data_IF_255497248206
#
_entry.id   IF_255497248206
#
_cell.length_a   1.000
_cell.length_b   1.000
_cell.length_c   1.000
_cell.angle_alpha   90.00
_cell.angle_beta   90.00
_cell.angle_gamma   90.00
#
_symmetry.space_group_name_H-M   'P 1'
#
loop_
_entity.id
_entity.type
_entity.pdbx_description
1 polymer ?
#
# COMPACT_ATOMS: atom_id res chain seq x y z
N UNK A 1 46.71 23.53 48.60
CA UNK A 1 45.79 23.95 48.30
C UNK A 1 45.16 23.65 47.54
N UNK A 2 46.12 22.82 46.29
CA UNK A 2 45.67 22.18 45.10
C UNK A 2 45.02 20.93 45.05
N UNK A 3 45.90 20.05 46.11
CA UNK A 3 45.63 18.54 46.62
C UNK A 3 44.73 18.34 47.05
N UNK A 4 44.02 19.41 47.72
CA UNK A 4 42.76 19.22 48.38
C UNK A 4 42.04 19.45 47.67
N UNK A 5 41.48 20.69 46.38
CA UNK A 5 41.01 20.37 45.84
C UNK A 5 40.95 19.88 44.49
N UNK A 6 41.83 19.03 44.33
CA UNK A 6 41.90 17.81 43.38
C UNK A 6 41.06 16.66 44.05
N UNK A 7 41.31 16.30 45.34
CA UNK A 7 40.28 15.31 46.43
C UNK A 7 38.86 15.60 46.47
N UNK A 8 38.74 16.67 46.42
CA UNK A 8 37.63 17.18 46.51
C UNK A 8 36.98 16.77 44.97
N UNK A 9 37.03 17.23 44.02
CA UNK A 9 36.88 17.23 42.80
C UNK A 9 36.82 15.54 42.42
N UNK A 10 38.17 14.68 42.43
CA UNK A 10 37.63 13.36 42.90
C UNK A 10 36.56 12.39 43.47
N UNK A 11 35.98 13.24 44.85
CA UNK A 11 35.14 13.04 45.46
C UNK A 11 33.38 12.94 44.76
N UNK A 12 33.36 14.17 44.37
CA UNK A 12 32.05 14.75 43.65
C UNK A 12 32.11 14.01 42.47
N UNK A 13 33.25 13.75 41.64
CA UNK A 13 33.51 12.64 40.17
C UNK A 13 32.67 11.30 40.38
N UNK A 14 33.57 10.77 41.63
CA UNK A 14 33.05 9.53 41.39
C UNK A 14 31.32 9.12 42.21
N UNK A 15 31.36 10.27 43.26
CA UNK A 15 29.59 10.00 43.75
C UNK A 15 28.30 10.51 42.89
N UNK A 16 29.15 11.33 41.98
CA UNK A 16 27.86 11.71 40.55
C UNK A 16 27.89 10.40 39.59
N UNK A 17 29.11 9.51 39.32
CA UNK A 17 29.00 8.32 38.63
C UNK A 17 28.25 7.45 39.39
N UNK A 18 28.63 7.00 40.25
CA UNK A 18 27.83 6.06 40.86
C UNK A 18 26.76 6.23 40.92
N UNK A 19 25.94 7.71 41.52
CA UNK A 19 24.50 8.27 41.63
C UNK A 19 24.23 7.83 39.93
N UNK A 20 25.08 8.37 38.70
CA UNK A 20 24.21 7.72 37.69
C UNK A 20 24.56 6.87 37.44
N UNK A 21 25.44 5.47 37.86
CA UNK A 21 25.05 4.31 37.32
C UNK A 21 23.80 3.88 38.41
N UNK A 22 23.15 3.82 39.48
CA UNK A 22 22.12 3.75 39.99
C UNK A 22 21.12 4.26 39.50
N UNK A 23 21.04 5.17 39.05
CA UNK A 23 19.49 5.62 38.13
C UNK A 23 19.70 4.50 37.16
N UNK A 24 20.25 4.60 36.41
CA UNK A 24 21.02 3.70 35.28
C UNK A 24 20.21 2.56 35.40
N UNK A 25 20.76 1.47 36.67
CA UNK A 25 20.47 0.15 36.91
C UNK A 25 18.81 0.29 37.57
N UNK A 26 18.34 1.12 37.42
CA UNK A 26 16.80 1.56 37.90
C UNK A 26 15.92 1.20 37.05
N UNK A 27 16.36 2.60 36.14
CA UNK A 27 15.90 2.41 34.87
C UNK A 27 15.76 1.27 34.03
N UNK A 28 16.85 0.55 34.17
CA UNK A 28 16.75 -1.33 33.69
C UNK A 28 15.89 -2.02 34.16
N UNK A 29 15.73 -1.89 35.64
CA UNK A 29 14.95 -2.70 36.64
C UNK A 29 13.46 -2.27 36.04
N UNK A 30 13.40 -1.20 35.91
CA UNK A 30 12.24 -0.77 35.50
C UNK A 30 11.75 -1.07 34.07
N UNK A 31 12.37 -1.38 33.52
CA UNK A 31 12.23 -1.87 32.07
C UNK A 31 12.35 -3.24 31.53
N UNK A 32 12.33 -4.00 33.15
CA UNK A 32 13.06 -5.29 32.53
C UNK A 32 11.67 -6.15 32.36
N UNK A 33 10.82 -6.25 32.94
CA UNK A 33 9.48 -6.62 32.31
C UNK A 33 7.97 -6.16 31.70
N UNK A 34 7.80 -6.52 30.58
CA UNK A 34 6.81 -6.07 29.90
C UNK A 34 5.06 -6.30 30.75
N UNK A 35 4.63 -4.88 30.85
CA UNK A 35 2.78 -5.67 31.44
C UNK A 35 2.30 -6.38 30.48
N UNK A 36 1.16 -6.65 31.01
CA UNK A 36 0.44 -7.81 30.12
C UNK A 36 -0.35 -6.61 29.58
N UNK A 37 -1.40 -7.68 28.59
CA UNK A 37 -1.92 -6.58 27.87
C UNK A 37 -3.53 -6.39 28.03
N UNK A 38 -4.15 -4.92 27.89
CA UNK A 38 -4.66 -4.55 28.96
C UNK A 38 -6.39 -5.49 27.95
N UNK A 39 -7.43 -5.67 28.83
CA UNK A 39 -8.20 -6.05 28.80
C UNK A 39 -9.22 -5.45 27.36
N UNK A 40 -9.13 -4.08 26.86
CA UNK A 40 -9.14 -3.39 26.09
C UNK A 40 -8.48 -3.98 24.92
N UNK A 41 -6.99 -4.27 24.72
CA UNK A 41 -6.90 -4.36 24.10
C UNK A 41 -6.78 -5.82 23.62
N UNK A 42 -6.50 -6.49 24.48
CA UNK A 42 -7.34 -8.18 23.98
C UNK A 42 -8.54 -8.32 23.27
N UNK A 43 -9.59 -7.49 23.67
CA UNK A 43 -10.58 -7.01 23.00
C UNK A 43 -10.70 -6.89 21.39
N UNK A 44 -9.55 -5.53 21.49
CA UNK A 44 -9.56 -5.77 20.13
C UNK A 44 -8.97 -6.26 19.27
N UNK A 45 -7.94 -7.04 19.71
CA UNK A 45 -7.06 -8.18 18.87
C UNK A 45 -8.07 -9.39 18.40
N UNK A 46 -9.32 -9.26 19.79
CA UNK A 46 -9.74 -10.74 19.12
C UNK A 46 -11.14 -10.31 18.38
N UNK A 47 -11.16 -9.13 18.37
CA UNK A 47 -12.22 -8.70 17.30
C UNK A 47 -11.63 -9.59 15.69
N UNK A 48 -11.80 -10.53 15.63
CA UNK A 48 -11.48 -11.50 14.18
C UNK A 48 -12.79 -10.98 13.36
N UNK A 49 -12.70 -10.66 12.05
CA UNK A 49 -13.92 -11.11 11.15
C UNK A 49 -13.50 -12.82 11.10
N UNK A 50 -14.16 -13.37 10.92
CA UNK A 50 -14.58 -14.76 10.85
C UNK A 50 -13.68 -15.20 9.88
N UNK A 51 -12.75 -16.06 10.52
CA UNK A 51 -11.69 -16.94 9.55
C UNK A 51 -12.70 -17.50 8.40
N UNK A 52 -12.66 -16.84 7.29
CA UNK A 52 -13.30 -17.30 5.83
C UNK A 52 -12.58 -18.40 5.58
N UNK A 53 -12.81 -19.86 6.07
CA UNK A 53 -12.11 -20.62 4.89
C UNK A 53 -11.80 -20.77 4.04
N UNK A 54 -10.91 -20.05 3.07
CA UNK A 54 -11.19 -19.72 1.71
C UNK A 54 -10.40 -20.99 1.77
N UNK A 55 -10.47 -22.21 0.59
CA UNK A 55 -9.44 -23.21 0.21
C UNK A 55 -8.08 -22.18 -0.56
N UNK A 56 -7.59 -22.74 -0.21
CA UNK A 56 -6.16 -22.80 -1.04
C UNK A 56 -5.61 -22.16 -2.38
N UNK A 57 -6.35 -22.90 -2.71
CA UNK A 57 -6.29 -23.43 -4.59
C UNK A 57 -7.79 -22.18 -5.23
N UNK A 58 -8.34 -21.65 -4.18
CA UNK A 58 -9.39 -20.19 -4.52
C UNK A 58 -8.72 -19.06 -4.35
N UNK A 59 -7.73 -19.21 -3.25
CA UNK A 59 -7.15 -17.73 -2.71
C UNK A 59 -6.26 -17.30 -3.56
N UNK A 60 -6.15 -15.68 -4.00
CA UNK A 60 -5.32 -15.05 -4.44
C UNK A 60 -4.02 -15.10 -4.12
N UNK A 61 -4.34 -14.83 -2.58
CA UNK A 61 -2.95 -14.59 -2.17
C UNK A 61 -1.92 -15.53 -1.48
N UNK A 62 -2.38 -16.48 -1.78
CA UNK A 62 -2.04 -18.00 -1.57
C UNK A 62 -1.11 -17.68 -2.57
N UNK A 63 -1.86 -17.90 -4.00
CA UNK A 63 -0.98 -18.02 -5.35
C UNK A 63 -0.03 -16.91 -5.84
N UNK A 64 -0.25 -15.27 -5.44
CA UNK A 64 0.42 -14.36 -5.31
C UNK A 64 2.04 -14.91 -4.28
N UNK A 65 2.00 -15.06 -2.85
CA UNK A 65 2.82 -15.95 -2.22
C UNK A 65 3.66 -16.98 -3.17
N UNK A 66 3.65 -17.97 -3.65
CA UNK A 66 3.47 -18.84 -4.64
C UNK A 66 4.08 -18.36 -6.15
N UNK A 67 3.72 -17.18 -6.61
CA UNK A 67 3.95 -17.01 -8.02
C UNK A 67 5.31 -16.86 -8.57
N UNK A 68 6.80 -17.13 -7.88
CA UNK A 68 7.90 -17.39 -8.00
C UNK A 68 8.35 -18.74 -7.27
N UNK A 69 7.58 -19.70 -7.14
CA UNK A 69 8.03 -21.29 -7.37
C UNK A 69 8.66 -21.73 -8.11
N UNK A 70 9.45 -22.85 -7.94
CA UNK A 70 10.12 -23.40 -9.22
C UNK A 70 9.04 -23.99 -10.67
N UNK A 71 9.51 -24.38 -11.63
CA UNK A 71 8.87 -24.72 -12.70
C UNK A 71 8.49 -25.83 -12.45
N UNK A 72 7.33 -26.43 -12.47
CA UNK A 72 6.57 -27.93 -12.37
C UNK A 72 6.36 -27.60 -11.10
N UNK A 73 6.46 -26.82 -9.83
CA UNK A 73 5.72 -26.64 -8.55
C UNK A 73 4.30 -26.23 -8.52
N UNK A 74 3.76 -26.63 -7.21
CA UNK A 74 2.30 -25.83 -6.75
C UNK A 74 2.45 -25.01 -6.54
N UNK A 75 1.96 -24.17 -7.25
CA UNK A 75 1.85 -22.45 -7.12
C UNK A 75 1.11 -22.67 -5.69
N UNK A 76 0.53 -22.90 -5.29
CA UNK A 76 -0.89 -22.88 -3.65
C UNK A 76 -0.17 -23.48 -2.98
N UNK A 77 0.34 -25.14 -3.55
CA UNK A 77 1.28 -25.43 -2.28
C UNK A 77 2.92 -24.70 -1.64
N UNK A 78 3.51 -23.79 -2.42
CA UNK A 78 4.66 -23.09 -2.46
C UNK A 78 4.24 -21.98 -1.84
N UNK A 79 3.11 -21.06 -1.94
CA UNK A 79 2.64 -20.21 -1.61
C UNK A 79 1.91 -20.23 0.02
N UNK A 80 1.47 -21.51 0.09
CA UNK A 80 1.33 -21.50 1.86
C UNK A 80 2.14 -22.02 2.42
N UNK A 81 3.29 -22.40 1.94
CA UNK A 81 5.13 -23.42 3.31
C UNK A 81 5.66 -21.69 3.09
N UNK A 82 5.04 -21.07 2.34
CA UNK A 82 6.14 -19.39 1.88
C UNK A 82 5.59 -18.32 3.34
N UNK A 83 3.92 -18.26 3.55
CA UNK A 83 3.64 -17.63 4.55
C UNK A 83 3.44 -18.43 5.90
N UNK A 84 3.74 -20.14 5.81
CA UNK A 84 3.95 -20.18 7.11
C UNK A 84 5.16 -20.02 8.07
N UNK A 85 6.69 -20.06 6.99
CA UNK A 85 7.95 -20.64 7.28
C UNK A 85 8.05 -18.93 7.51
N UNK A 86 7.68 -17.64 6.54
CA UNK A 86 8.02 -16.34 7.14
C UNK A 86 7.66 -16.06 8.38
N UNK A 87 6.16 -16.94 8.91
CA UNK A 87 5.45 -16.49 9.82
C UNK A 87 6.36 -16.69 11.17
N UNK A 88 6.53 -18.24 10.89
CA UNK A 88 7.76 -19.16 12.30
C UNK A 88 9.08 -18.28 12.85
N UNK A 89 9.99 -18.20 11.47
CA UNK A 89 10.90 -17.75 11.69
C UNK A 89 11.51 -16.54 11.74
N UNK A 90 10.70 -15.68 10.96
CA UNK A 90 11.49 -14.25 11.11
C UNK A 90 12.77 -14.08 10.08
N UNK A 91 13.02 -14.78 9.79
CA UNK A 91 14.08 -15.13 8.31
C UNK A 91 13.41 -15.73 6.87
N UNK A 92 14.25 -14.95 5.89
CA UNK A 92 13.86 -15.44 4.73
C UNK A 92 13.82 -17.18 4.39
N UNK A 93 12.86 -17.86 3.97
CA UNK A 93 12.82 -18.85 3.80
C UNK A 93 14.13 -19.59 2.92
N UNK A 94 14.70 -20.34 3.24
CA UNK A 94 15.93 -20.94 2.24
C UNK A 94 15.12 -20.77 0.57
N UNK A 95 16.41 -20.01 0.12
CA UNK A 95 15.89 -20.04 -1.63
C UNK A 95 16.07 -21.13 -2.52
N UNK A 96 14.81 -21.89 -2.18
CA UNK A 96 14.79 -22.61 -3.07
C UNK A 96 14.98 -22.00 -4.62
N UNK A 97 15.33 -22.51 -5.62
CA UNK A 97 15.31 -22.22 -6.71
C UNK A 97 14.26 -21.39 -7.32
N UNK A 98 13.89 -19.74 -7.00
CA UNK A 98 12.60 -18.73 -7.57
C UNK A 98 12.88 -19.03 -9.16
N UNK A 99 11.80 -18.88 -9.85
CA UNK A 99 11.38 -18.02 -10.89
C UNK A 99 11.58 -16.46 -10.72
N UNK A 100 12.49 -16.37 -11.75
CA UNK A 100 12.95 -14.56 -11.67
C UNK A 100 12.49 -13.63 -13.02
N UNK A 101 12.11 -13.28 -12.79
CA UNK A 101 12.01 -12.34 -14.26
C UNK A 101 13.01 -12.12 -15.00
N UNK A 102 12.70 -11.78 -16.15
CA UNK A 102 13.91 -11.77 -16.91
C UNK A 102 13.52 -10.71 -17.90
N UNK A 103 13.91 -10.16 -18.89
CA UNK A 103 13.97 -8.72 -19.44
C UNK A 103 14.90 -8.96 -20.53
N UNK A 104 14.53 -8.59 -21.77
CA UNK A 104 15.32 -8.14 -23.19
C UNK A 104 16.79 -6.99 -22.82
N UNK A 105 17.54 -7.37 -23.52
CA UNK A 105 18.31 -6.10 -23.50
C UNK A 105 18.70 -5.42 -24.69
N UNK A 106 18.32 -3.93 -25.46
CA UNK A 106 17.68 -3.23 -23.63
C UNK A 106 16.41 -3.35 -23.38
N UNK A 107 15.85 -2.68 -22.16
CA UNK A 107 14.76 -3.51 -21.13
C UNK A 107 13.22 -3.16 -22.05
N UNK A 108 12.27 -3.25 -21.55
CA UNK A 108 11.04 -2.54 -22.09
C UNK A 108 10.75 -1.31 -20.95
N UNK A 109 11.08 -0.57 -21.64
CA UNK A 109 10.99 0.93 -20.47
C UNK A 109 9.68 1.57 -20.28
N UNK A 110 8.40 1.09 -21.04
CA UNK A 110 7.27 1.79 -21.06
C UNK A 110 6.57 1.78 -19.56
N UNK A 111 5.97 2.84 -19.14
CA UNK A 111 5.36 2.91 -17.80
C UNK A 111 3.95 3.91 -18.24
N UNK A 112 3.12 3.78 -17.45
CA UNK A 112 1.59 3.92 -17.40
C UNK A 112 1.67 5.00 -16.69
N UNK A 113 2.55 5.69 -16.01
CA UNK A 113 2.94 6.91 -15.56
C UNK A 113 3.38 8.29 -16.33
N UNK A 114 4.21 7.52 -17.78
CA UNK A 114 4.36 8.56 -19.01
C UNK A 114 3.35 9.44 -19.46
N UNK A 115 2.20 9.12 -19.35
CA UNK A 115 0.79 9.55 -19.44
C UNK A 115 0.45 9.20 -20.87
N UNK A 116 -0.24 9.92 -21.83
CA UNK A 116 -0.76 9.48 -22.86
C UNK A 116 0.13 8.86 -23.43
N UNK A 117 1.52 8.84 -23.45
CA UNK A 117 2.57 8.39 -24.55
C UNK A 117 2.90 7.19 -24.51
N UNK A 118 2.21 6.69 -23.39
CA UNK A 118 2.07 5.10 -22.92
C UNK A 118 2.04 4.15 -23.92
N UNK A 119 0.64 4.35 -24.75
CA UNK A 119 0.47 3.75 -26.03
C UNK A 119 1.24 3.50 -27.27
N UNK A 120 1.56 4.78 -27.50
CA UNK A 120 2.85 4.97 -28.36
C UNK A 120 4.33 4.16 -27.82
N UNK A 121 4.55 4.45 -26.79
CA UNK A 121 5.85 3.48 -26.19
C UNK A 121 5.80 2.23 -26.43
N UNK A 122 4.63 1.94 -25.97
CA UNK A 122 4.66 0.26 -26.10
C UNK A 122 4.30 -0.26 -27.69
N UNK A 123 3.47 0.33 -28.62
CA UNK A 123 4.16 0.24 -29.99
C UNK A 123 5.45 0.31 -30.30
N UNK A 124 6.03 1.73 -30.20
CA UNK A 124 7.46 1.33 -30.30
C UNK A 124 8.28 0.47 -30.23
N UNK A 125 8.31 -0.49 -28.64
CA UNK A 125 8.67 -1.35 -27.90
C UNK A 125 8.11 -2.38 -28.38
N UNK A 126 6.89 -2.61 -29.34
CA UNK A 126 6.41 -4.42 -29.56
C UNK A 126 6.92 -5.37 -29.73
N UNK A 127 8.21 -5.36 -30.13
CA UNK A 127 9.62 -6.51 -30.23
C UNK A 127 9.40 -7.21 -29.12
N UNK A 128 9.81 -5.77 -28.33
CA UNK A 128 10.86 -6.14 -26.73
C UNK A 128 10.00 -7.06 -26.42
N UNK A 129 8.28 -5.78 -25.94
CA UNK A 129 7.34 -6.66 -25.36
C UNK A 129 7.27 -7.89 -25.33
N UNK A 130 6.92 -8.01 -26.41
CA UNK A 130 6.27 -9.93 -26.91
C UNK A 130 7.63 -10.70 -26.72
N UNK A 131 9.03 -10.30 -27.15
CA UNK A 131 10.11 -11.47 -26.48
C UNK A 131 10.44 -11.24 -25.28
N UNK A 132 9.60 -10.46 -24.15
CA UNK A 132 10.11 -10.34 -22.67
C UNK A 132 9.02 -11.52 -22.03
N UNK A 133 7.55 -11.41 -22.62
CA UNK A 133 6.58 -11.90 -22.01
C UNK A 133 6.64 -13.59 -23.08
N UNK A 134 7.30 -13.84 -23.74
CA UNK A 134 7.95 -15.34 -24.16
C UNK A 134 8.96 -15.75 -23.24
N UNK A 135 9.87 -14.68 -22.82
CA UNK A 135 10.66 -15.44 -21.97
C UNK A 135 10.42 -15.85 -20.64
N UNK A 136 9.00 -15.02 -19.80
CA UNK A 136 8.58 -15.48 -19.07
C UNK A 136 7.09 -15.79 -18.85
N UNK A 137 6.93 -16.99 -19.51
CA UNK A 137 5.45 -17.77 -19.99
C UNK A 137 5.08 -18.66 -19.29
N UNK A 138 5.69 -18.67 -17.96
CA UNK A 138 5.43 -19.28 -16.41
C UNK A 138 4.78 -18.42 -15.76
N UNK A 139 5.70 -17.93 -15.31
CA UNK A 139 5.18 -16.48 -14.27
C UNK A 139 3.87 -15.63 -14.94
N UNK A 140 3.41 -15.43 -16.33
CA UNK A 140 2.51 -14.93 -17.24
C UNK A 140 1.33 -16.12 -17.04
N UNK A 141 1.83 -17.27 -17.27
CA UNK A 141 0.68 -17.92 -16.90
C UNK A 141 -0.22 -17.96 -15.60
N UNK A 142 0.61 -18.05 -15.00
CA UNK A 142 0.82 -17.95 -13.44
C UNK A 142 -0.71 -16.63 -12.87
N UNK A 143 -0.15 -15.89 -13.67
CA UNK A 143 -0.44 -14.14 -13.09
C UNK A 143 -2.37 -14.70 -13.58
N UNK A 144 -2.09 -15.06 -15.14
CA UNK A 144 -3.33 -14.94 -15.76
C UNK A 144 -4.48 -16.43 -14.71
N UNK A 145 -4.10 -17.39 -14.83
CA UNK A 145 -4.58 -18.47 -13.74
C UNK A 145 -4.91 -17.32 -12.20
N UNK A 146 -3.95 -16.98 -11.90
CA UNK A 146 -4.90 -15.99 -9.97
C UNK A 146 -5.51 -15.33 -10.55
N UNK A 147 -6.01 -14.48 -11.42
CA UNK A 147 -7.15 -13.36 -12.07
C UNK A 147 -8.34 -14.25 -11.86
N UNK A 148 -8.23 -15.55 -12.13
CA UNK A 148 -9.66 -16.47 -12.53
C UNK A 148 -9.86 -16.43 -10.56
N UNK A 149 -9.17 -16.61 -9.99
CA UNK A 149 -9.62 -17.44 -8.67
C UNK A 149 -10.82 -16.66 -7.81
N UNK A 150 -11.69 -16.70 -7.25
CA UNK A 150 -12.51 -15.96 -6.44
C UNK A 150 -12.54 -14.93 -5.64
N UNK A 151 -11.33 -15.66 -4.54
CA UNK A 151 -11.22 -14.98 -3.69
C UNK A 151 -9.54 -14.15 -2.99
N UNK A 152 -9.69 -13.22 -2.14
CA UNK A 152 -9.04 -13.00 -1.96
C UNK A 152 -9.10 -12.38 -0.27
N UNK A 153 -8.21 -13.83 0.67
CA UNK A 153 -8.67 -13.54 1.73
C UNK A 153 -6.94 -13.78 2.57
N UNK A 154 -6.69 -13.17 3.81
CA UNK A 154 -5.39 -13.52 4.82
C UNK A 154 -6.06 -14.90 5.67
N UNK A 155 -4.97 -15.74 5.14
CA UNK A 155 -4.63 -17.16 5.82
C UNK A 155 -4.71 -17.14 7.42
N UNK A 156 -3.81 -16.28 7.82
CA UNK A 156 -3.43 -15.83 8.79
C UNK A 156 -2.84 -14.01 9.27
N UNK A 157 -3.00 -14.05 10.88
CA UNK A 157 -3.10 -12.55 11.17
C UNK A 157 -1.88 -12.15 10.51
N UNK A 158 -2.14 -10.81 10.03
CA UNK A 158 -0.82 -10.09 9.87
C UNK A 158 0.45 -10.07 10.24
N UNK A 159 1.73 -9.83 9.82
CA UNK A 159 2.80 -10.27 10.60
C UNK A 159 3.78 -10.11 9.86
N UNK A 160 5.01 -10.72 10.03
CA UNK A 160 6.36 -10.13 9.49
C UNK A 160 6.26 -10.75 7.71
N UNK A 161 5.72 -12.02 7.76
CA UNK A 161 4.97 -12.04 6.47
C UNK A 161 4.59 -11.55 4.87
N UNK A 162 3.69 -10.53 5.85
CA UNK A 162 3.45 -9.35 4.76
C UNK A 162 4.45 -8.75 4.13
N UNK A 163 5.26 -8.19 4.87
CA UNK A 163 6.63 -7.62 4.79
C UNK A 163 7.39 -7.72 3.48
N UNK A 164 7.60 -9.53 3.62
CA UNK A 164 8.28 -10.28 2.96
C UNK A 164 8.24 -10.37 1.73
N UNK A 165 6.48 -10.35 1.42
CA UNK A 165 5.17 -10.69 0.53
C UNK A 165 6.23 -10.13 -0.88
N UNK A 166 6.45 -10.61 -1.74
CA UNK A 166 6.57 -10.32 -3.18
C UNK A 166 5.60 -9.53 -4.10
N UNK A 167 5.34 -8.39 -3.62
CA UNK A 167 4.23 -7.98 -4.79
C UNK A 167 5.08 -7.10 -6.12
N UNK A 168 5.92 -6.91 -6.28
CA UNK A 168 6.79 -6.55 -7.18
C UNK A 168 6.74 -7.28 -8.37
N UNK A 169 7.03 -8.99 -8.00
CA UNK A 169 6.76 -9.57 -9.32
C UNK A 169 5.22 -9.69 -10.52
N UNK A 170 4.08 -9.61 -8.98
CA UNK A 170 2.64 -9.49 -9.48
C UNK A 170 2.81 -8.40 -10.78
N UNK A 171 3.17 -7.07 -9.91
CA UNK A 171 3.44 -5.73 -10.53
C UNK A 171 4.15 -5.52 -11.91
N UNK A 172 5.20 -6.21 -12.01
CA UNK A 172 6.20 -6.39 -13.41
C UNK A 172 5.56 -7.01 -14.60
N UNK A 173 4.99 -8.64 -13.90
CA UNK A 173 3.85 -8.67 -14.95
C UNK A 173 2.97 -8.40 -15.54
N UNK A 174 2.07 -7.85 -14.78
CA UNK A 174 0.81 -6.44 -14.95
C UNK A 174 1.27 -5.90 -15.99
N UNK A 175 2.12 -4.87 -15.80
CA UNK A 175 2.83 -3.64 -16.63
C UNK A 175 3.16 -4.07 -18.22
N UNK A 176 3.45 -5.31 -18.20
CA UNK A 176 3.82 -6.06 -19.34
C UNK A 176 2.01 -6.43 -20.21
N UNK A 177 1.78 -7.08 -19.69
CA UNK A 177 -0.02 -7.61 -19.74
C UNK A 177 -0.86 -6.42 -20.08
N UNK A 178 -0.69 -5.33 -19.36
CA UNK A 178 -1.29 -3.95 -19.72
C UNK A 178 -1.05 -3.28 -21.07
N UNK A 179 0.08 -3.70 -21.18
CA UNK A 179 1.02 -2.57 -22.39
C UNK A 179 0.34 -4.00 -23.76
N UNK A 180 0.29 -4.73 -23.78
CA UNK A 180 -0.04 -5.90 -24.16
C UNK A 180 -1.66 -6.01 -24.87
N UNK A 181 -2.43 -5.53 -23.65
CA UNK A 181 -3.95 -5.58 -23.55
C UNK A 181 -4.43 -4.23 -24.40
N UNK A 182 -3.60 -2.80 -24.60
CA UNK A 182 -3.92 -1.87 -24.45
C UNK A 182 -3.28 -2.01 -25.87
N UNK A 183 -2.41 -2.59 -27.12
CA UNK A 183 -1.66 -3.31 -28.05
C UNK A 183 -3.06 -4.13 -29.18
N UNK A 184 -3.58 -5.12 -28.15
CA UNK A 184 -4.85 -5.90 -28.90
C UNK A 184 -6.14 -5.07 -29.35
N UNK A 185 -6.27 -4.22 -28.26
CA UNK A 185 -7.32 -3.50 -28.09
C UNK A 185 -7.05 -2.31 -30.01
N UNK A 186 -6.07 -1.96 -30.07
CA UNK A 186 -5.64 -0.97 -30.79
C UNK A 186 -5.30 -1.46 -31.79
N UNK A 187 -5.11 -2.78 -32.34
CA UNK A 187 -4.82 -3.48 -33.46
C UNK A 187 -6.02 -4.67 -34.03
N UNK A 188 -7.39 -3.87 -32.81
CA UNK A 188 -8.90 -4.54 -33.43
C UNK A 188 -8.81 -6.07 -32.86
N UNK A 189 -7.74 -6.60 -32.23
CA UNK A 189 -7.99 -8.08 -31.02
C UNK A 189 -9.17 -7.30 -29.99
N UNK A 190 -10.17 -6.64 -29.96
CA UNK A 190 -10.50 -6.16 -28.67
C UNK A 190 -11.12 -7.00 -27.76
N UNK A 191 -11.44 -7.65 -28.08
CA UNK A 191 -11.95 -8.78 -27.06
C UNK A 191 -10.97 -9.67 -26.04
N UNK A 192 -9.82 -9.90 -26.52
CA UNK A 192 -8.57 -10.00 -26.12
C UNK A 192 -7.72 -9.13 -25.01
N UNK A 193 -7.93 -8.16 -25.28
CA UNK A 193 -7.74 -6.99 -24.73
C UNK A 193 -8.56 -6.73 -23.85
N UNK A 194 -9.75 -6.71 -23.95
CA UNK A 194 -11.21 -6.35 -22.87
C UNK A 194 -11.02 -7.38 -22.21
N UNK A 195 -11.35 -8.88 -21.92
CA UNK A 195 -11.00 -9.97 -21.43
C UNK A 195 -9.83 -9.67 -20.20
N UNK A 196 -8.50 -9.19 -21.02
CA UNK A 196 -7.32 -8.36 -19.08
C UNK A 196 -7.93 -7.64 -18.49
N UNK A 197 -8.38 -6.61 -18.73
CA UNK A 197 -9.20 -5.34 -17.72
C UNK A 197 -10.45 -5.95 -17.45
N UNK A 198 -10.93 -6.68 -17.67
CA UNK A 198 -12.11 -6.86 -16.65
C UNK A 198 -11.44 -8.22 -15.98
N UNK A 199 -10.79 -9.03 -16.06
CA UNK A 199 -9.72 -9.76 -15.09
C UNK A 199 -9.18 -9.22 -14.12
N UNK A 200 -8.14 -8.22 -14.90
CA UNK A 200 -7.03 -7.51 -13.82
C UNK A 200 -8.40 -6.53 -12.56
N UNK A 201 -8.84 -5.60 -13.19
CA UNK A 201 -9.96 -4.92 -12.24
C UNK A 201 -10.65 -5.97 -11.28
N UNK A 202 -11.45 -6.68 -11.42
CA UNK A 202 -11.66 -7.61 -11.28
C UNK A 202 -10.93 -8.46 -9.95
N UNK A 203 -9.64 -8.59 -10.07
CA UNK A 203 -8.93 -9.12 -9.57
C UNK A 203 -8.46 -7.73 -7.98
N UNK A 204 -8.52 -6.95 -8.24
CA UNK A 204 -8.27 -5.93 -7.18
C UNK A 204 -9.16 -5.11 -6.87
N UNK A 205 -10.05 -5.36 -7.47
CA UNK A 205 -12.04 -4.81 -6.60
C UNK A 205 -11.66 -6.19 -5.66
N UNK A 206 -11.77 -7.89 -5.79
CA UNK A 206 -11.93 -8.63 -4.71
C UNK A 206 -10.72 -8.82 -3.64
N UNK A 207 -9.13 -7.94 -4.03
CA UNK A 207 -8.32 -7.63 -2.87
C UNK A 207 -8.89 -6.23 -1.99
N UNK A 208 -9.94 -5.08 -2.76
CA UNK A 208 -10.52 -4.42 -1.77
C UNK A 208 -11.66 -5.03 -0.58
N UNK A 209 -12.16 -5.60 -1.22
CA UNK A 209 -13.22 -6.42 -0.80
C UNK A 209 -12.39 -6.96 0.65
N UNK A 210 -11.21 -8.18 -0.11
CA UNK A 210 -10.77 -8.70 0.74
C UNK A 210 -9.72 -8.29 2.04
N UNK A 211 -9.65 -6.79 1.80
CA UNK A 211 -8.13 -6.27 2.21
C UNK A 211 -7.97 -7.00 3.64
N UNK A 212 -6.63 -6.80 4.27
CA UNK A 212 -6.13 -7.62 5.24
C UNK A 212 -5.29 -6.58 5.82
N UNK A 213 -4.43 -5.84 5.41
CA UNK A 213 -3.76 -4.59 6.26
C UNK A 213 -3.53 -3.43 4.55
N UNK A 214 -2.77 -2.49 5.14
CA UNK A 214 -2.30 -0.89 4.32
C UNK A 214 -1.83 -1.06 2.90
N UNK A 215 -1.06 -1.75 3.57
CA UNK A 215 0.13 -2.30 2.22
C UNK A 215 -0.63 -2.99 0.97
N UNK A 216 -1.55 -4.10 0.86
CA UNK A 216 -2.10 -4.78 0.26
C UNK A 216 -2.98 -4.06 -0.64
N UNK A 217 -3.69 -2.85 0.47
CA UNK A 217 -5.16 -2.10 -0.05
C UNK A 217 -4.55 -0.95 -0.77
N UNK A 218 -3.64 -0.71 -0.72
CA UNK A 218 -2.50 0.52 -1.02
C UNK A 218 -2.12 0.17 -2.92
N UNK A 219 -1.73 -1.32 -3.08
CA UNK A 219 -1.26 -1.77 -4.13
C UNK A 219 -2.58 -1.77 -5.35
N UNK A 220 -3.82 -2.69 -4.19
CA UNK A 220 -4.79 -2.97 -5.15
C UNK A 220 -5.54 -1.43 -5.60
N UNK A 221 -5.36 -0.25 -5.16
CA UNK A 221 -5.87 1.10 -5.07
C UNK A 221 -4.77 1.51 -6.15
N UNK A 222 -4.01 1.52 -6.13
CA UNK A 222 -2.39 2.15 -7.28
C UNK A 222 -2.68 1.38 -8.99
N UNK A 223 -2.99 -0.19 -8.62
CA UNK A 223 -3.48 -1.16 -9.78
C UNK A 223 -4.59 -0.65 -10.32
N UNK A 224 -5.85 -0.47 -9.65
CA UNK A 224 -7.25 -0.24 -9.96
C UNK A 224 -6.63 0.89 -11.35
N UNK A 225 -6.46 2.42 -10.33
CA UNK A 225 -6.01 3.66 -10.92
C UNK A 225 -5.33 3.58 -12.35
N UNK A 226 -4.73 2.15 -12.28
CA UNK A 226 -3.59 2.40 -13.35
C UNK A 226 -4.10 1.82 -14.52
N UNK A 227 -5.14 0.86 -14.42
CA UNK A 227 -6.16 -0.13 -15.39
C UNK A 227 -7.28 1.13 -16.04
N UNK A 228 -7.68 1.77 -15.12
CA UNK A 228 -8.85 2.82 -15.74
C UNK A 228 -8.38 4.12 -16.20
N UNK A 229 -6.37 4.36 -15.68
CA UNK A 229 -5.87 4.95 -16.81
C UNK A 229 -5.64 4.58 -18.13
N UNK A 230 -5.39 3.00 -18.15
CA UNK A 230 -5.41 2.21 -19.71
C UNK A 230 -6.26 2.16 -20.70
N UNK A 231 -7.95 2.47 -19.92
CA UNK A 231 -9.20 2.73 -20.36
C UNK A 231 -9.27 3.77 -20.83
N UNK A 232 -8.94 4.85 -20.08
CA UNK A 232 -8.91 6.10 -20.50
C UNK A 232 -7.97 6.71 -21.48
N UNK A 233 -7.00 6.32 -22.04
CA UNK A 233 -6.15 5.93 -23.02
C UNK A 233 -7.02 5.63 -24.33
N UNK A 234 -7.77 4.50 -23.98
CA UNK A 234 -8.45 3.41 -25.32
C UNK A 234 -9.64 4.29 -25.71
N UNK A 235 -10.18 4.98 -24.93
CA UNK A 235 -11.34 6.26 -25.02
C UNK A 235 -10.49 7.40 -26.09
N UNK A 236 -9.79 7.44 -26.15
CA UNK A 236 -9.33 8.11 -27.59
C UNK A 236 -9.43 7.45 -28.83
N UNK A 237 -9.70 5.88 -28.87
CA UNK A 237 -9.34 5.56 -30.20
C UNK A 237 -11.14 5.53 -30.79
N UNK A 238 -11.09 4.52 -31.75
CA UNK A 238 -12.64 4.13 -31.80
C UNK A 238 -13.11 2.84 -31.17
N UNK A 239 -14.11 3.18 -30.82
CA UNK A 239 -14.65 2.08 -30.03
C UNK A 239 -16.28 1.71 -30.71
N UNK A 240 -15.92 0.22 -31.25
CA UNK A 240 -17.43 -0.42 -31.35
C UNK A 240 -18.70 -0.32 -30.13
N UNK A 241 -19.91 0.05 -30.82
CA UNK A 241 -20.62 0.30 -29.82
C UNK A 241 -20.90 -0.74 -29.13
N UNK A 242 -21.14 -2.13 -29.07
CA UNK A 242 -21.63 -3.24 -28.50
C UNK A 242 -20.56 -3.40 -27.36
N UNK A 243 -19.08 -2.46 -26.96
CA UNK A 243 -18.62 -2.81 -26.35
C UNK A 243 -18.57 -1.70 -24.73
N UNK A 244 -19.28 -1.00 -25.22
CA UNK A 244 -20.03 0.28 -24.11
C UNK A 244 -20.30 -0.27 -23.20
N UNK A 245 -21.23 -1.07 -22.85
CA UNK A 245 -21.78 -1.73 -21.49
C UNK A 245 -20.45 -2.22 -20.75
N UNK A 246 -19.79 -2.81 -21.33
CA UNK A 246 -18.42 -3.80 -20.60
C UNK A 246 -17.50 -2.21 -19.98
N UNK A 247 -17.24 -1.44 -20.56
CA UNK A 247 -16.53 -0.61 -20.27
C UNK A 247 -17.34 0.14 -19.49
N UNK A 248 -18.27 0.29 -19.39
CA UNK A 248 -19.31 1.13 -18.29
C UNK A 248 -19.46 0.10 -16.76
N UNK A 249 -19.71 -1.18 -16.95
CA UNK A 249 -19.13 -1.93 -15.96
C UNK A 249 -18.28 -2.48 -15.43
N UNK A 250 -17.05 -2.05 -16.11
CA UNK A 250 -15.57 -1.84 -15.83
C UNK A 250 -15.50 -0.54 -14.54
N UNK A 251 -16.10 0.16 -15.33
CA UNK A 251 -15.84 1.61 -14.65
C UNK A 251 -16.75 2.12 -13.34
N UNK A 252 -17.21 1.10 -12.98
CA UNK A 252 -18.51 1.45 -11.99
C UNK A 252 -17.39 1.96 -10.74
N UNK A 253 -18.33 2.71 -9.76
CA UNK A 253 -17.80 3.29 -8.54
C UNK A 253 -17.47 1.96 -7.46
N UNK A 254 -16.49 2.37 -6.61
CA UNK A 254 -16.11 1.38 -5.87
C UNK A 254 -17.53 1.33 -4.22
N UNK A 255 -17.79 0.01 -4.09
CA UNK A 255 -19.11 -0.48 -3.38
C UNK A 255 -18.32 0.49 -1.82
N UNK A 256 -19.36 0.64 -1.26
CA UNK A 256 -18.91 1.21 0.34
C UNK A 256 -18.13 -0.01 1.00
N UNK A 257 -18.10 -1.26 1.16
CA UNK A 257 -17.01 -1.95 1.45
C UNK A 257 -15.84 -2.04 1.16
N UNK A 258 -15.59 -1.49 -0.06
CA UNK A 258 -14.76 -1.43 -1.11
C UNK A 258 -13.70 -0.17 -0.72
N UNK A 259 -14.74 0.82 -0.29
CA UNK A 259 -14.19 2.39 0.31
C UNK A 259 -13.64 2.30 1.51
N UNK A 260 -13.99 1.64 2.49
CA UNK A 260 -13.92 1.65 3.70
C UNK A 260 -12.30 1.07 4.08
N UNK A 261 -11.86 1.31 4.55
CA UNK A 261 -10.60 0.85 5.17
C UNK A 261 -10.22 0.34 6.90
N UNK A 262 -11.61 0.22 7.32
CA UNK A 262 -11.54 -0.63 8.48
C UNK A 262 -10.94 -1.85 8.77
N UNK A 263 -11.53 -2.98 7.92
CA UNK A 263 -10.79 -4.21 7.94
C UNK A 263 -9.41 -4.10 7.62
N UNK A 264 -8.88 -3.07 6.72
CA UNK A 264 -7.30 -3.02 6.09
C UNK A 264 -6.51 -2.54 7.66
N UNK A 265 -7.16 -1.77 8.87
CA UNK A 265 -6.92 -0.88 9.89
C UNK A 265 -7.05 -2.17 10.95
N UNK A 266 -7.98 -2.67 10.95
CA UNK A 266 -7.95 -3.80 11.79
C UNK A 266 -6.49 -5.06 11.81
N UNK A 267 -6.09 -5.02 10.36
CA UNK A 267 -5.26 -6.07 10.14
C UNK A 267 -3.92 -5.11 10.72
N UNK A 268 -3.78 -3.47 10.28
CA UNK A 268 -2.26 -3.14 10.49
C UNK A 268 -2.08 -3.37 12.13
N UNK A 269 -3.27 -3.50 12.78
CA UNK A 269 -3.10 -3.31 14.25
C UNK A 269 -2.45 -4.33 14.67
N UNK A 270 -3.39 -5.70 14.21
CA UNK A 270 -2.90 -6.65 13.96
C UNK A 270 -0.97 -7.17 13.92
N UNK A 271 -0.96 -6.25 12.89
CA UNK A 271 0.39 -6.48 12.37
C UNK A 271 1.23 -5.89 13.56
N UNK A 272 1.58 -4.45 13.93
CA UNK A 272 1.60 -3.97 14.90
C UNK A 272 2.17 -4.71 15.92
N UNK A 273 1.02 -5.48 16.40
CA UNK A 273 0.92 -6.07 17.44
C UNK A 273 2.17 -7.56 17.45
N UNK A 274 1.79 -8.12 16.18
CA UNK A 274 2.52 -9.22 16.12
C UNK A 274 4.21 -8.90 15.87
N UNK A 275 4.40 -7.53 15.22
CA UNK A 275 5.48 -7.62 14.70
C UNK A 275 6.27 -6.54 15.83
N UNK A 276 5.98 -5.93 17.00
CA UNK A 276 6.61 -5.29 18.18
C UNK A 276 7.40 -6.34 19.14
N UNK A 277 7.21 -7.67 19.42
CA UNK A 277 7.94 -8.49 19.95
C UNK A 277 9.48 -9.21 19.23
N UNK A 278 9.44 -9.03 17.66
CA UNK A 278 9.94 -9.62 16.77
C UNK A 278 11.42 -8.53 16.78
N UNK A 279 10.62 -7.43 16.68
CA UNK A 279 11.67 -5.87 16.39
C UNK A 279 12.63 -6.40 17.77
N UNK A 280 11.66 -6.83 19.19
CA UNK A 280 12.37 -7.07 20.51
C UNK A 280 13.50 -7.98 20.62
N UNK A 281 12.99 -8.90 19.64
CA UNK A 281 14.05 -10.30 19.45
C UNK A 281 15.64 -9.64 18.29
N UNK A 282 15.15 -9.10 17.28
CA UNK A 282 15.88 -8.59 16.72
C UNK A 282 17.03 -8.75 16.63
N UNK A 283 17.79 -9.18 16.86
CA UNK A 283 19.58 -9.42 17.03
C UNK A 283 20.35 -8.63 16.10
N UNK A 284 19.65 -8.59 15.22
CA UNK A 284 20.96 -8.72 13.51
C UNK A 284 20.29 -7.92 12.38
N UNK A 285 19.77 -6.90 12.62
CA UNK A 285 18.92 -5.75 11.64
C UNK A 285 20.49 -5.60 10.83
N UNK A 286 21.25 -5.91 11.30
CA UNK A 286 22.92 -5.73 10.28
C UNK A 286 22.42 -6.92 8.55
N UNK A 287 21.88 -8.14 9.25
CA UNK A 287 21.64 -8.81 8.15
C UNK A 287 20.19 -8.28 7.08
N UNK A 288 19.65 -7.92 7.37
CA UNK A 288 18.70 -7.23 6.67
C UNK A 288 18.98 -6.12 5.99
N UNK A 289 19.57 -5.16 6.61
CA UNK A 289 20.22 -4.06 5.88
C UNK A 289 21.44 -4.29 5.13
N UNK A 290 21.67 -5.22 4.84
CA UNK A 290 22.92 -5.82 3.78
C UNK A 290 22.01 -5.88 2.55
N UNK A 291 20.66 -5.82 2.52
CA UNK A 291 19.93 -6.46 1.30
C UNK A 291 19.32 -5.11 0.51
N UNK A 292 19.57 -3.65 1.62
CA UNK A 292 18.70 -2.85 0.88
C UNK A 292 18.99 -1.10 1.84
N UNK A 293 19.49 -0.23 1.40
CA UNK A 293 19.87 0.77 2.14
C UNK A 293 18.93 1.72 3.28
N UNK A 294 18.19 1.16 4.05
CA UNK A 294 17.94 1.32 5.01
C UNK A 294 18.66 0.88 6.27
N UNK A 295 19.17 1.76 7.14
CA UNK A 295 19.99 1.43 8.25
C UNK A 295 18.87 1.85 9.54
N UNK A 296 18.71 1.52 10.78
CA UNK A 296 18.08 1.61 11.82
C UNK A 296 18.45 3.20 12.11
N UNK A 297 19.41 3.63 12.15
CA UNK A 297 19.94 4.91 12.17
C UNK A 297 19.12 6.19 10.73
N UNK A 298 18.64 6.05 10.11
CA UNK A 298 17.36 6.41 9.04
C UNK A 298 16.20 6.44 10.05
N UNK A 299 15.73 5.34 10.77
CA UNK A 299 14.44 5.28 10.97
C UNK A 299 14.26 6.29 12.62
N UNK A 300 15.67 6.82 13.59
CA UNK A 300 16.11 7.81 13.96
C UNK A 300 16.62 8.97 14.08
N UNK A 301 16.89 9.29 13.23
CA UNK A 301 17.79 10.46 12.60
C UNK A 301 17.11 11.07 11.60
N UNK A 302 16.51 10.67 10.46
CA UNK A 302 15.68 11.08 9.45
C UNK A 302 16.96 11.32 8.50
N UNK A 303 18.45 11.11 8.16
CA UNK A 303 19.17 11.02 7.67
C UNK A 303 19.91 10.22 7.23
N UNK A 304 20.08 9.90 5.66
CA UNK A 304 20.64 8.76 5.47
C UNK A 304 22.13 8.49 5.62
N UNK A 305 22.80 8.81 6.38
CA UNK A 305 23.93 8.91 6.29
C UNK A 305 24.19 7.02 7.29
N UNK A 306 25.28 6.50 6.84
CA UNK A 306 25.63 5.02 7.69
C UNK A 306 26.28 5.78 9.05
N UNK A 307 25.30 4.71 9.71
CA UNK A 307 25.84 4.60 11.35
C UNK A 307 27.29 4.32 11.64
N UNK A 308 27.84 4.83 12.37
CA UNK A 308 28.82 3.55 12.88
C UNK A 308 28.41 2.55 13.76
N UNK A 309 29.49 1.63 13.49
CA UNK A 309 28.83 -0.08 14.09
C UNK A 309 28.86 0.26 15.57
N UNK A 310 29.02 0.96 16.74
CA UNK A 310 28.92 1.00 17.83
C UNK A 310 27.58 1.54 18.19
N UNK A 311 27.57 2.68 17.31
CA UNK A 311 25.88 3.15 17.78
C UNK A 311 24.80 2.20 17.00
N UNK A 312 24.61 1.45 15.72
CA UNK A 312 24.08 0.42 15.58
C UNK A 312 23.90 -0.64 16.67
N UNK A 313 25.05 -0.82 17.24
CA UNK A 313 25.14 -1.70 18.33
C UNK A 313 24.23 -1.09 19.87
N UNK A 314 24.46 0.09 20.14
CA UNK A 314 24.10 0.89 21.09
C UNK A 314 22.73 0.72 21.21
N UNK A 315 21.77 0.96 19.88
CA UNK A 315 20.54 1.16 19.41
C UNK A 315 20.15 0.04 19.67
N UNK A 316 20.39 -0.81 18.93
CA UNK A 316 20.09 -2.37 19.22
C UNK A 316 19.85 -2.84 20.87
N UNK A 317 20.99 -2.79 21.45
CA UNK A 317 21.01 -3.18 22.89
C UNK A 317 19.69 -2.10 23.38
N UNK A 318 19.81 -1.06 23.12
CA UNK A 318 18.99 0.02 23.92
C UNK A 318 17.33 -0.74 23.17
N UNK A 319 17.31 -0.96 22.37
CA UNK A 319 15.41 -1.38 22.13
C UNK A 319 14.92 -2.54 22.75
N UNK A 320 16.25 -3.40 22.61
CA UNK A 320 15.89 -4.39 23.34
C UNK A 320 15.25 -4.57 24.99
N UNK A 321 16.27 -3.65 25.48
CA UNK A 321 15.89 -3.62 26.90
C UNK A 321 14.85 -2.92 27.03
N UNK A 322 14.52 -1.61 26.17
CA UNK A 322 13.59 -0.09 26.89
C UNK A 322 12.39 -0.72 25.65
N UNK A 323 12.09 -1.36 24.74
CA UNK A 323 10.76 -1.63 23.77
C UNK A 323 9.78 -2.25 24.95
N UNK A 324 8.74 -2.32 25.20
CA UNK A 324 7.61 -3.34 26.08
C UNK A 324 6.82 -3.12 24.68
N UNK A 325 7.00 -4.16 23.92
CA UNK A 325 5.44 -4.58 22.87
C UNK A 325 4.18 -4.73 23.52
N UNK A 326 3.67 -4.97 24.77
CA UNK A 326 2.46 -4.45 25.57
C UNK A 326 2.24 -3.52 25.87
N UNK A 327 3.09 -2.51 26.27
CA UNK A 327 3.29 -1.37 27.27
C UNK A 327 2.66 -0.80 25.96
N UNK A 328 3.26 -0.98 24.53
CA UNK A 328 3.22 -0.33 23.65
C UNK A 328 2.08 0.02 23.11
N UNK A 329 1.48 -1.49 22.90
CA UNK A 329 0.37 -1.50 22.21
C UNK A 329 -0.87 -1.06 23.26
N UNK A 330 -0.86 -1.09 24.80
CA UNK A 330 -1.74 0.00 25.28
C UNK A 330 -1.93 1.12 24.96
N UNK A 331 -0.69 1.64 25.39
CA UNK A 331 -1.00 3.00 25.57
C UNK A 331 -1.12 3.30 23.86
N UNK A 332 -1.36 2.51 22.65
CA UNK A 332 -1.46 3.21 21.38
C UNK A 332 -2.99 2.96 21.26
N UNK A 333 -4.14 2.13 22.19
CA UNK A 333 -5.80 1.62 21.68
C UNK A 333 -6.13 3.09 21.61
N UNK A 334 -6.27 4.14 22.78
CA UNK A 334 -6.63 5.27 21.64
C UNK A 334 -6.92 5.56 20.45
N UNK A 335 -5.80 5.89 20.13
CA UNK A 335 -5.09 6.07 18.56
C UNK A 335 -5.81 4.89 17.55
N UNK A 336 -5.78 3.71 18.23
CA UNK A 336 -6.56 2.41 16.80
C UNK A 336 -7.89 2.68 16.84
N UNK A 337 -8.27 3.15 18.12
CA UNK A 337 -9.93 3.08 18.35
C UNK A 337 -10.41 4.37 17.58
N UNK A 338 -9.82 5.82 17.19
CA UNK A 338 -10.23 6.67 16.75
C UNK A 338 -10.19 6.59 15.05
N UNK A 339 -8.85 5.59 15.03
CA UNK A 339 -8.90 5.40 13.73
C UNK A 339 -9.99 4.67 12.52
N UNK A 340 -10.25 3.66 13.61
CA UNK A 340 -11.49 2.45 13.06
C UNK A 340 -12.58 3.64 12.88
N UNK A 341 -12.70 4.40 13.99
CA UNK A 341 -13.92 5.11 13.76
C UNK A 341 -13.67 6.31 12.32
N UNK A 342 -13.06 6.78 12.11
CA UNK A 342 -12.48 7.69 11.22
C UNK A 342 -12.55 7.28 9.59
N UNK A 343 -12.37 5.49 9.35
CA UNK A 343 -12.01 4.95 8.31
C UNK A 343 -13.60 4.38 7.79
N UNK A 344 -14.82 4.14 8.75
CA UNK A 344 -15.64 4.35 8.57
C UNK A 344 -16.85 5.42 8.04
N UNK A 345 -16.36 6.90 8.28
CA UNK A 345 -16.64 7.81 7.76
C UNK A 345 -16.80 8.07 6.14
N UNK A 346 -17.68 8.93 5.59
CA UNK A 346 -17.94 9.19 4.09
C UNK A 346 -16.33 10.44 4.39
N UNK A 347 -15.81 10.85 2.95
CA UNK A 347 -14.73 11.78 2.73
C UNK A 347 -15.53 12.97 3.46
N UNK A 348 -16.38 13.52 3.41
CA UNK A 348 -17.02 15.23 4.19
C UNK A 348 -16.88 14.86 5.23
N UNK A 349 -17.50 13.71 6.08
CA UNK A 349 -17.23 13.54 7.67
C UNK A 349 -16.43 13.15 8.28
N UNK A 350 -14.95 12.83 7.29
CA UNK A 350 -13.93 12.56 7.56
C UNK A 350 -13.08 13.68 7.85
N UNK A 351 -12.92 14.51 6.59
CA UNK A 351 -12.67 16.11 6.72
C UNK A 351 -13.05 17.09 7.62
N UNK A 352 -14.69 16.80 8.09
CA UNK A 352 -14.90 17.50 8.99
C UNK A 352 -14.50 17.12 10.69
N UNK A 353 -14.31 16.11 10.53
CA UNK A 353 -14.11 15.60 12.20
C UNK A 353 -12.47 14.73 12.51
N UNK A 354 -12.17 14.68 11.50
CA UNK A 354 -10.74 14.57 11.66
C UNK A 354 -9.69 15.18 12.41
N UNK A 355 -9.85 16.21 12.23
CA UNK A 355 -8.85 17.09 13.14
C UNK A 355 -8.85 17.51 14.72
N UNK A 356 -10.73 17.35 14.72
CA UNK A 356 -10.92 16.99 16.03
C UNK A 356 -10.63 16.19 16.97
N UNK A 357 -10.87 14.78 16.21
CA UNK A 357 -10.65 13.41 16.54
C UNK A 357 -9.03 13.28 17.09
N UNK A 358 -8.23 13.56 15.98
CA UNK A 358 -6.65 13.45 16.32
C UNK A 358 -6.15 14.58 16.93
N UNK A 359 -6.69 15.53 17.28
CA UNK A 359 -5.91 16.61 18.04
C UNK A 359 -5.22 16.40 19.82
N UNK A 360 -6.03 15.18 20.24
CA UNK A 360 -5.34 14.44 21.29
C UNK A 360 -4.13 13.65 21.20
N UNK A 361 -3.65 13.35 19.76
CA UNK A 361 -2.32 12.22 20.02
C UNK A 361 -1.56 13.85 18.67
N UNK A 362 -1.74 14.95 18.10
CA UNK A 362 -0.54 15.57 17.80
C UNK A 362 -0.22 16.28 18.62
N UNK A 363 0.09 16.16 20.12
CA UNK A 363 0.53 17.11 21.17
C UNK A 363 2.18 16.94 21.19
N UNK A 364 2.93 17.43 20.88
CA UNK A 364 4.49 16.81 21.10
C UNK A 364 4.68 16.14 22.21
N UNK A 365 5.35 14.96 22.18
CA UNK A 365 5.57 14.21 23.62
C UNK A 365 6.44 15.33 24.53
N UNK A 366 6.16 15.66 25.47
CA UNK A 366 6.41 16.40 26.31
C UNK A 366 7.36 15.29 27.32
N UNK A 367 9.02 15.62 27.73
CA UNK A 367 9.22 14.60 28.48
C UNK A 367 8.52 14.37 29.99
N UNK A 368 7.88 13.31 30.11
CA UNK A 368 7.46 13.10 31.66
C UNK A 368 7.91 12.21 32.22
N UNK A 369 7.59 12.07 33.79
CA UNK A 369 8.19 10.86 34.67
C UNK A 369 7.76 9.91 33.86
N UNK A 370 6.89 9.46 33.78
CA UNK A 370 6.27 8.14 32.64
C UNK A 370 7.02 7.77 31.31
N UNK A 371 7.99 8.84 30.63
CA UNK A 371 9.25 7.83 29.81
C UNK A 371 10.02 7.57 30.73
N UNK A 372 10.12 7.10 31.87
CA UNK A 372 11.40 6.15 32.05
C UNK A 372 11.15 4.69 32.50
N UNK A 373 9.58 4.49 31.89
CA UNK A 373 9.16 2.93 31.38
C UNK A 373 8.33 3.19 29.75
N UNK A 374 8.88 1.74 29.65
CA UNK A 374 8.70 2.30 27.68
C UNK A 374 9.15 3.41 27.03
N UNK A 375 10.37 3.75 26.96
CA UNK A 375 10.55 4.86 26.26
C UNK A 375 10.74 4.88 24.75
N UNK A 376 11.33 3.71 24.63
CA UNK A 376 11.37 3.06 22.94
C UNK A 376 9.86 3.26 22.61
N UNK A 377 8.47 2.42 23.09
CA UNK A 377 7.52 2.10 22.59
C UNK A 377 6.93 3.50 22.89
N UNK A 378 7.34 4.61 23.15
CA UNK A 378 6.31 5.96 23.78
C UNK A 378 6.89 6.56 22.48
N UNK A 379 8.49 6.63 21.71
CA UNK A 379 8.81 7.33 21.06
C UNK A 379 8.58 6.84 19.71
N UNK A 380 8.23 4.93 19.32
CA UNK A 380 7.74 4.84 18.09
C UNK A 380 6.11 4.95 17.83
N UNK A 381 5.56 5.43 18.98
CA UNK A 381 3.97 5.56 18.80
C UNK A 381 3.72 6.78 18.50
N UNK A 382 5.08 7.65 18.41
CA UNK A 382 4.52 9.14 17.72
C UNK A 382 4.97 9.05 16.50
N UNK A 383 5.35 8.47 15.94
CA UNK A 383 5.59 8.45 14.63
C UNK A 383 4.56 7.22 13.51
N UNK A 384 3.60 6.30 14.67
CA UNK A 384 2.97 6.11 13.65
C UNK A 384 1.85 6.61 12.15
N UNK A 385 1.70 6.06 11.46
CA UNK A 385 1.49 6.56 9.84
C UNK A 385 0.68 7.30 10.05
N UNK A 386 0.25 8.23 9.39
CA UNK A 386 -1.44 8.79 10.01
C UNK A 386 -2.16 8.29 8.39
N UNK A 387 -2.87 7.25 8.78
CA UNK A 387 -3.77 7.08 7.89
C UNK A 387 -4.56 7.96 6.80
N UNK A 388 -4.48 9.06 7.15
CA UNK A 388 -5.33 10.20 6.39
C UNK A 388 -4.82 10.19 5.04
N UNK A 389 -3.32 9.87 4.34
CA UNK A 389 -3.60 9.60 3.35
C UNK A 389 -3.92 8.28 2.60
N UNK A 390 -4.19 7.47 3.06
CA UNK A 390 -4.76 6.41 2.66
C UNK A 390 -5.86 6.28 2.51
N UNK A 391 -6.58 6.87 2.95
CA UNK A 391 -8.63 7.43 3.35
C UNK A 391 -8.43 7.52 2.04
N UNK A 392 -7.50 9.25 2.06
CA UNK A 392 -7.67 9.85 0.71
C UNK A 392 -7.54 9.25 -0.49
N UNK A 393 -6.36 8.48 -0.99
CA UNK A 393 -6.33 7.51 -2.00
C UNK A 393 -7.13 6.62 -2.62
N UNK A 394 -8.03 6.02 -1.44
CA UNK A 394 -9.06 5.03 -1.79
C UNK A 394 -10.50 6.40 -2.55
N UNK A 395 -10.77 7.19 -2.03
CA UNK A 395 -11.52 8.42 -2.36
C UNK A 395 -11.23 8.95 -3.67
N UNK A 396 -10.05 8.70 -4.37
CA UNK A 396 -9.07 9.54 -5.28
C UNK A 396 -9.35 8.36 -6.71
N UNK A 397 -9.78 7.12 -5.82
CA UNK A 397 -9.45 5.90 -6.97
C UNK A 397 -10.92 5.84 -7.14
N UNK A 398 -12.02 6.11 -5.89
CA UNK A 398 -13.39 5.75 -6.90
C UNK A 398 -13.53 7.31 -7.40
N UNK A 399 -12.91 8.51 -7.22
CA UNK A 399 -13.54 9.70 -8.07
C UNK A 399 -12.79 9.30 -9.68
N UNK A 400 -11.62 8.91 -9.88
CA UNK A 400 -10.93 8.56 -11.04
C UNK A 400 -11.84 7.71 -11.80
N UNK A 401 -12.44 6.68 -10.86
CA UNK A 401 -13.38 5.69 -11.88
C UNK A 401 -13.90 6.49 -12.38
N UNK A 402 -15.24 7.49 -11.83
CA UNK A 402 -16.25 8.29 -12.05
C UNK A 402 -15.56 9.01 -13.55
N UNK A 403 -14.05 9.96 -12.87
CA UNK A 403 -13.66 10.11 -14.01
C UNK A 403 -13.87 9.91 -15.56
N UNK A 404 -13.45 8.62 -15.38
CA UNK A 404 -13.10 7.45 -16.83
C UNK A 404 -14.49 7.52 -17.32
N UNK A 405 -15.36 7.09 -16.16
CA UNK A 405 -16.84 6.74 -16.86
C UNK A 405 -17.67 7.75 -17.76
N UNK A 406 -17.31 9.50 -16.83
CA UNK A 406 -17.78 10.39 -17.67
C UNK A 406 -17.10 10.49 -18.77
N UNK A 407 -16.05 10.37 -19.02
CA UNK A 407 -15.23 10.51 -20.24
C UNK A 407 -15.89 9.93 -21.76
N UNK A 408 -16.31 8.46 -21.14
CA UNK A 408 -17.11 7.37 -21.53
C UNK A 408 -18.39 7.81 -22.24
N UNK A 409 -19.01 8.50 -20.89
CA UNK A 409 -20.52 8.97 -21.56
C UNK A 409 -20.43 10.23 -22.42
N UNK A 410 -19.85 11.70 -22.02
CA UNK A 410 -19.46 11.88 -23.14
C UNK A 410 -18.78 11.99 -24.44
N UNK A 411 -18.22 11.44 -24.38
CA UNK A 411 -17.51 10.67 -25.92
C UNK A 411 -19.00 9.77 -26.73
N UNK A 412 -19.54 9.00 -26.03
CA UNK A 412 -20.84 8.14 -26.32
C UNK A 412 -21.87 9.47 -27.12
N UNK A 413 -21.77 10.69 -25.84
CA UNK A 413 -22.65 11.79 -26.48
C UNK A 413 -23.07 12.34 -27.34
N UNK A 414 -21.49 12.19 -28.07
CA UNK A 414 -20.26 13.10 -29.20
C UNK A 414 -20.71 14.49 -28.93
N UNK A 415 -20.42 14.57 -27.59
CA UNK A 415 -20.79 16.29 -26.93
C UNK A 415 -19.67 17.41 -27.25
N UNK A 416 -20.43 18.40 -27.90
CA UNK A 416 -19.56 19.51 -28.31
C UNK A 416 -18.77 20.00 -26.82
N UNK A 417 -17.29 20.54 -27.01
CA UNK A 417 -17.18 21.14 -26.29
C UNK A 417 -18.20 22.58 -25.20
N UNK A 418 -18.70 23.13 -25.69
CA UNK A 418 -19.21 23.99 -24.85
C UNK A 418 -20.63 23.41 -24.34
N UNK A 419 -21.08 22.23 -24.12
CA UNK A 419 -22.03 21.31 -23.97
C UNK A 419 -21.79 20.60 -22.28
N UNK A 420 -20.28 20.38 -22.39
CA UNK A 420 -19.65 19.69 -21.61
C UNK A 420 -19.62 20.28 -20.29
N UNK A 421 -19.71 21.71 -20.26
CA UNK A 421 -19.58 22.31 -18.57
C UNK A 421 -21.25 22.28 -18.27
N UNK A 422 -21.85 22.41 -19.15
CA UNK A 422 -23.70 22.46 -18.69
C UNK A 422 -24.39 21.06 -18.22
N UNK A 423 -23.45 20.24 -18.36
CA UNK A 423 -23.68 18.63 -18.67
C UNK A 423 -23.38 18.73 -17.18
N UNK A 424 -21.76 18.92 -17.03
CA UNK A 424 -21.29 18.95 -15.58
C UNK A 424 -22.37 18.99 -14.64
N UNK A 425 -22.82 20.51 -14.17
CA UNK A 425 -23.62 20.58 -13.60
C UNK A 425 -25.12 20.21 -13.39
N UNK A 426 -25.32 19.75 -14.08
CA UNK A 426 -26.53 18.25 -14.23
C UNK A 426 -26.32 17.15 -13.67
N UNK A 427 -25.27 17.08 -13.15
CA UNK A 427 -24.79 15.54 -13.18
C UNK A 427 -25.21 15.28 -11.46
N UNK A 428 -25.85 13.76 -11.61
CA UNK A 428 -26.68 13.30 -10.12
C UNK A 428 -25.63 12.18 -10.15
N UNK A 429 -25.55 11.32 -9.07
CA UNK A 429 -25.56 10.25 -8.36
C UNK A 429 -25.49 9.35 -10.01
N UNK A 430 -24.90 8.28 -9.90
CA UNK A 430 -23.42 8.01 -9.50
C UNK A 430 -22.16 8.58 -9.78
N UNK A 431 -22.29 9.85 -10.62
CA UNK A 431 -21.33 10.87 -10.75
C UNK A 431 -20.90 12.18 -10.13
N UNK A 432 -21.26 11.97 -8.91
CA UNK A 432 -21.13 12.86 -8.12
C UNK A 432 -19.67 12.20 -7.08
N UNK A 433 -18.28 13.16 -7.04
CA UNK A 433 -17.26 12.61 -6.74
C UNK A 433 -17.01 12.59 -5.21
N UNK A 434 -16.25 11.89 -4.52
CA UNK A 434 -16.50 11.78 -3.19
C UNK A 434 -14.89 12.92 -2.86
N UNK A 435 -14.17 13.44 -3.27
CA UNK A 435 -13.26 14.18 -2.85
C UNK A 435 -13.48 15.82 -3.78
N UNK A 436 -14.11 15.91 -5.17
CA UNK A 436 -14.45 17.64 -5.58
C UNK A 436 -15.22 17.11 -6.90
N UNK A 437 -15.69 18.21 -7.11
CA UNK A 437 -16.62 18.34 -8.35
C UNK A 437 -15.97 17.91 -9.39
N UNK A 438 -16.03 18.04 -10.46
CA UNK A 438 -15.51 17.73 -11.71
C UNK A 438 -15.60 19.09 -12.22
N UNK A 439 -14.43 19.78 -13.27
CA UNK A 439 -14.00 20.36 -14.02
C UNK A 439 -13.67 20.26 -15.50
N UNK A 440 -13.94 21.18 -15.84
CA UNK A 440 -13.90 21.31 -17.52
C UNK A 440 -12.73 22.28 -18.69
N UNK A 441 -12.33 22.10 -18.79
CA UNK A 441 -10.80 22.86 -19.64
C UNK A 441 -11.20 22.96 -21.06
N UNK A 442 -11.96 23.77 -21.70
CA UNK A 442 -12.80 23.42 -22.75
C UNK A 442 -11.56 23.82 -24.06
N UNK A 443 -10.66 24.34 -24.05
CA UNK A 443 -8.94 24.58 -24.52
C UNK A 443 -8.29 23.40 -24.35
N UNK A 444 -7.94 22.71 -23.70
CA UNK A 444 -7.08 21.16 -23.62
C UNK A 444 -7.74 20.19 -23.91
N UNK A 445 -9.52 20.08 -23.69
CA UNK A 445 -9.96 19.19 -23.64
C UNK A 445 -10.15 18.23 -22.99
N UNK A 446 -9.92 18.71 -21.28
CA UNK A 446 -9.36 18.04 -20.56
C UNK A 446 -10.45 17.77 -19.52
N UNK A 447 -11.03 16.84 -18.69
CA UNK A 447 -11.85 16.56 -17.62
C UNK A 447 -11.22 16.68 -16.49
N UNK A 448 -11.02 16.93 -15.39
CA UNK A 448 -10.13 16.81 -14.13
C UNK A 448 -11.11 16.92 -12.87
N UNK A 449 -10.43 16.79 -11.45
CA UNK A 449 -10.64 16.84 -10.40
C UNK A 449 -9.55 17.22 -9.24
N UNK A 450 -10.01 17.82 -8.10
CA UNK A 450 -8.82 17.84 -7.58
C UNK A 450 -8.88 16.93 -6.03
N UNK A 451 -7.67 16.41 -6.11
CA UNK A 451 -7.77 14.73 -5.50
C UNK A 451 -7.55 15.51 -3.57
N UNK A 452 -8.07 14.47 -3.46
CA UNK A 452 -8.21 13.89 -1.88
C UNK A 452 -7.17 13.85 -1.43
N UNK A 453 -6.25 13.18 -1.99
CA UNK A 453 -5.08 12.75 -1.36
C UNK A 453 -3.34 13.68 -2.06
N UNK A 454 -3.04 14.25 -1.25
CA UNK A 454 -1.51 15.17 -1.79
C UNK A 454 -0.69 14.18 -3.05
N UNK A 455 -0.92 12.86 -3.21
CA UNK A 455 0.12 11.69 -3.45
C UNK A 455 -0.52 11.44 -4.88
N UNK A 456 -1.39 11.40 -5.71
CA UNK A 456 -2.32 11.04 -6.31
C UNK A 456 -1.68 11.21 -7.73
N UNK A 457 -1.16 12.37 -7.82
CA UNK A 457 -0.29 13.31 -8.88
C UNK A 457 0.70 12.62 -9.44
N UNK A 458 1.74 11.26 -8.30
CA UNK A 458 2.68 10.70 -8.37
C UNK A 458 2.42 8.94 -9.37
N UNK A 459 1.04 8.95 -9.18
CA UNK A 459 0.38 7.44 -9.50
C UNK A 459 -0.58 7.33 -11.17
N UNK A 460 -0.90 8.19 -11.02
CA UNK A 460 -1.84 8.69 -12.19
C UNK A 460 -2.40 10.68 -12.01
N UNK A 461 -2.53 11.06 -13.38
CA UNK A 461 -2.89 12.56 -13.91
C UNK A 461 -4.38 12.23 -13.00
N UNK A 462 -5.02 13.00 -12.09
CA UNK A 462 -6.36 13.24 -12.19
C UNK A 462 -7.20 14.27 -13.23
N UNK A 463 -6.58 13.37 -14.46
CA UNK A 463 -7.44 14.27 -15.30
C UNK A 463 -7.56 12.97 -16.75
N UNK A 464 -8.40 13.16 -17.13
CA UNK A 464 -8.73 12.59 -18.78
C UNK A 464 -8.80 13.63 -19.74
N UNK A 465 -8.46 13.20 -20.96
CA UNK A 465 -8.64 14.07 -22.17
C UNK A 465 -9.90 13.73 -23.01
N UNK A 466 -11.06 14.43 -23.73
CA UNK A 466 -11.92 14.22 -24.71
C UNK A 466 -11.18 13.86 -26.03
N UNK A 467 -11.42 13.11 -26.63
CA UNK A 467 -10.85 13.11 -28.09
C UNK A 467 -11.39 14.13 -28.94
N UNK A 468 -11.33 14.57 -30.03
CA UNK A 468 -12.06 15.77 -31.03
C UNK A 468 -12.99 15.07 -31.38
N UNK A 469 -14.18 15.62 -31.39
CA UNK A 469 -15.39 15.27 -32.53
C UNK A 469 -15.12 14.47 -33.47
N UNK A 470 -15.53 13.76 -33.98
CA UNK A 470 -15.35 12.77 -35.77
C UNK A 470 -15.81 14.64 -36.60
N UNK A 471 -15.37 15.27 -37.23
CA UNK A 471 -15.38 15.65 -38.53
C UNK A 471 -16.81 15.33 -38.81
N UNK A 472 -18.00 15.88 -39.44
CA UNK A 472 -19.01 15.42 -39.87
C UNK A 472 -18.63 14.93 -41.16
N UNK A 473 -19.26 13.57 -41.58
CA UNK A 473 -19.12 12.75 -42.66
C UNK A 473 -19.74 13.80 -43.98
N UNK A 474 -19.29 14.29 -45.02
CA UNK A 474 -19.51 15.49 -45.68
C UNK A 474 -19.91 14.50 -47.01
#
# INVERSE_FOLDING_TARGET
>A
MLRRMLRLLWKVCKWTLLVAVALMALVVVINWRDEPLSDEARALLAEQPPANHVPDRENILVAMAGIKAPEGADVFEAGRRYMEQTARQGESAEQEQKLTWKETEPPFDCTISMGDDFLQCAELERGRLAETLAFNKTLVARYRAMQRLPHYAAIQDPGTWVVDMDFGTPFTIRKFLLAQAMLDIKDGNTDAGLEFFKKDMALWRKNLDGKFCLLDSMFATAWLMQDARGVSMLLSLPTKGEQQQEWRALLAPLSPGQQSLHAAWEGEIKFNHNYAPELKRWKSYHEVSSRGDYNICDIFSGTMEKCPAWQAWLEENIQSIFLQPNASFNDNIPFYKTWLKLTDLSWKDYLAQRDVMLAPFKKPAKLQMDWIYNPVGKKSSTHLMAPAEYIGRLHDADTYLRLIRLQLELRLAEMLSGQVADFLKQLDAPYCAPCSDFSWDAQTRQLSFHPCSEQLAGWVPPSATLPEPAAPAH
#
